data_IF_949092133508
#
_entry.id   IF_949092133508
#
_cell.length_a   1.000
_cell.length_b   1.000
_cell.length_c   1.000
_cell.angle_alpha   90.00
_cell.angle_beta   90.00
_cell.angle_gamma   90.00
#
_symmetry.space_group_name_H-M   'P 1'
#
loop_
_entity.id
_entity.type
_entity.pdbx_description
1 polymer ?
#
# COMPACT_ATOMS: atom_id res chain seq x y z
N UNK A 1 -12.59 70.89 -66.33
CA UNK A 1 -11.86 71.54 -65.11
C UNK A 1 -12.13 70.42 -64.25
N UNK A 2 -11.13 69.24 -63.72
CA UNK A 2 -9.97 69.70 -63.12
C UNK A 2 -9.74 69.86 -61.56
N UNK A 3 -9.57 68.88 -60.93
CA UNK A 3 -8.63 68.87 -59.80
C UNK A 3 -8.84 67.77 -59.03
N UNK A 4 -8.50 66.47 -59.70
CA UNK A 4 -7.46 65.95 -58.51
C UNK A 4 -6.70 67.09 -57.43
N UNK A 5 -6.80 66.22 -56.34
CA UNK A 5 -6.25 65.56 -55.14
C UNK A 5 -6.70 65.23 -54.00
N UNK A 6 -6.20 63.87 -53.57
CA UNK A 6 -6.53 63.01 -52.69
C UNK A 6 -5.92 61.99 -52.05
N UNK A 7 -5.03 61.86 -53.19
CA UNK A 7 -4.13 59.98 -52.99
C UNK A 7 -3.27 60.67 -51.86
N UNK A 8 -2.85 62.07 -52.12
CA UNK A 8 -1.60 62.69 -51.68
C UNK A 8 -1.39 63.21 -49.94
N UNK A 9 -2.80 62.30 -49.30
CA UNK A 9 -2.64 62.48 -47.42
C UNK A 9 -2.23 61.55 -46.87
N UNK A 10 -2.42 60.02 -47.62
CA UNK A 10 -2.10 58.31 -47.67
C UNK A 10 -0.83 58.21 -47.75
N UNK A 11 0.00 58.86 -48.67
CA UNK A 11 1.28 58.70 -48.87
C UNK A 11 2.57 59.57 -47.65
N UNK A 12 1.59 60.52 -47.38
CA UNK A 12 2.91 61.44 -46.44
C UNK A 12 2.59 60.58 -45.15
N UNK A 13 1.33 60.07 -44.46
CA UNK A 13 1.69 59.06 -43.31
C UNK A 13 2.51 57.69 -43.26
N UNK A 14 2.43 57.18 -44.43
CA UNK A 14 3.15 56.26 -44.31
C UNK A 14 4.87 56.23 -44.64
N UNK A 15 4.99 57.66 -45.13
CA UNK A 15 6.32 57.90 -45.17
C UNK A 15 6.63 58.44 -44.16
N UNK A 16 5.94 59.01 -42.82
CA UNK A 16 6.73 59.52 -41.95
C UNK A 16 6.56 58.28 -40.63
N UNK A 17 5.95 57.25 -40.87
CA UNK A 17 6.17 56.00 -40.07
C UNK A 17 7.19 55.15 -40.95
N UNK A 18 8.00 55.26 -42.16
CA UNK A 18 9.42 54.49 -42.46
C UNK A 18 10.47 55.35 -41.76
N UNK A 19 10.46 56.64 -41.90
CA UNK A 19 11.37 57.45 -41.57
C UNK A 19 12.03 57.73 -40.10
N UNK A 20 11.03 56.97 -38.97
CA UNK A 20 11.59 56.55 -37.72
C UNK A 20 11.93 55.24 -37.15
N UNK A 21 12.44 54.49 -38.24
CA UNK A 21 13.16 53.22 -38.36
C UNK A 21 14.41 53.08 -39.04
N UNK A 22 15.12 53.60 -38.60
CA UNK A 22 16.60 53.09 -37.51
C UNK A 22 17.13 53.77 -36.15
N UNK A 23 16.21 53.73 -35.44
CA UNK A 23 16.97 54.22 -34.01
C UNK A 23 17.31 53.39 -33.24
N UNK A 24 16.35 52.26 -33.32
CA UNK A 24 16.92 50.92 -32.65
C UNK A 24 17.27 49.89 -32.79
N UNK A 25 18.07 49.87 -33.97
CA UNK A 25 18.99 48.64 -34.00
C UNK A 25 20.19 49.59 -34.11
N UNK A 26 21.38 50.15 -33.32
CA UNK A 26 22.28 50.56 -33.49
C UNK A 26 22.59 51.06 -31.82
N UNK A 27 22.50 50.69 -31.38
CA UNK A 27 23.45 50.41 -29.81
C UNK A 27 24.42 49.49 -30.25
N UNK A 28 25.43 50.19 -30.78
CA UNK A 28 26.86 49.61 -30.94
C UNK A 28 26.93 49.50 -29.61
N UNK A 29 27.24 48.16 -29.48
CA UNK A 29 28.48 48.14 -28.52
C UNK A 29 30.19 48.70 -28.89
N UNK A 30 30.07 50.09 -28.39
CA UNK A 30 31.23 50.81 -28.53
C UNK A 30 31.63 49.83 -27.03
N UNK A 31 32.46 49.23 -27.28
CA UNK A 31 33.61 48.75 -26.72
C UNK A 31 33.71 49.35 -25.57
N UNK A 32 33.66 49.80 -24.44
CA UNK A 32 34.12 51.04 -23.15
C UNK A 32 35.77 50.75 -23.61
N UNK A 33 36.37 52.31 -24.30
CA UNK A 33 37.50 52.26 -24.28
C UNK A 33 38.43 51.25 -22.75
N UNK A 34 39.28 50.59 -23.12
CA UNK A 34 40.17 50.53 -21.99
C UNK A 34 40.40 50.45 -20.88
N UNK A 35 41.32 52.23 -21.67
CA UNK A 35 41.59 53.19 -20.35
C UNK A 35 40.56 53.96 -19.70
N UNK A 36 39.06 53.79 -19.95
CA UNK A 36 38.39 54.57 -19.20
C UNK A 36 37.41 53.73 -18.17
N UNK A 37 38.13 52.40 -18.11
CA UNK A 37 37.75 51.22 -16.66
C UNK A 37 38.54 51.47 -15.70
N UNK A 38 38.16 52.78 -14.87
CA UNK A 38 38.96 53.21 -13.71
C UNK A 38 38.84 52.15 -12.27
N UNK A 39 39.61 51.67 -11.58
CA UNK A 39 39.74 50.58 -10.62
C UNK A 39 38.51 50.68 -9.98
N UNK A 40 38.05 51.83 -9.59
CA UNK A 40 36.33 51.57 -9.38
C UNK A 40 35.21 50.76 -9.67
N UNK A 41 35.42 50.46 -10.88
CA UNK A 41 34.53 49.44 -11.40
C UNK A 41 34.54 48.16 -11.16
N UNK A 42 35.94 47.83 -10.52
CA UNK A 42 36.23 45.92 -10.09
C UNK A 42 35.15 46.34 -8.71
N UNK A 43 35.38 47.09 -7.90
CA UNK A 43 35.33 47.24 -6.35
C UNK A 43 33.16 47.40 -7.01
N UNK A 44 33.10 48.25 -7.52
CA UNK A 44 31.55 48.31 -7.95
C UNK A 44 31.02 47.06 -8.14
N UNK A 45 31.61 45.84 -9.24
CA UNK A 45 31.74 44.79 -9.52
C UNK A 45 30.97 43.89 -8.55
N UNK A 46 32.33 43.93 -7.80
CA UNK A 46 32.45 43.26 -6.54
C UNK A 46 31.63 43.74 -5.63
N UNK A 47 30.96 44.97 -5.27
CA UNK A 47 30.01 45.16 -4.27
C UNK A 47 28.89 44.74 -5.01
N UNK A 48 28.49 45.20 -6.36
CA UNK A 48 26.99 44.21 -7.03
C UNK A 48 26.70 43.08 -6.40
N UNK A 49 27.86 41.83 -6.94
CA UNK A 49 28.10 40.59 -6.97
C UNK A 49 28.01 40.05 -5.20
N UNK A 50 28.44 41.45 -4.38
CA UNK A 50 28.44 40.97 -2.96
C UNK A 50 26.50 41.12 -2.13
N UNK A 51 26.41 41.78 -2.96
CA UNK A 51 24.96 42.43 -2.79
C UNK A 51 23.99 41.49 -3.44
N UNK A 52 24.04 41.23 -4.55
CA UNK A 52 22.93 40.40 -5.34
C UNK A 52 23.13 38.80 -4.75
N UNK A 53 24.99 38.91 -4.34
CA UNK A 53 24.89 37.53 -3.35
C UNK A 53 23.92 37.37 -1.99
N UNK A 54 24.05 38.45 -1.09
CA UNK A 54 23.39 39.14 -0.04
C UNK A 54 21.60 39.19 -0.42
N UNK A 55 21.49 39.23 -1.42
CA UNK A 55 20.12 39.77 -1.67
C UNK A 55 19.41 38.33 -2.32
N UNK A 56 20.02 37.23 -2.89
CA UNK A 56 19.65 36.05 -3.37
C UNK A 56 19.80 35.12 -2.16
N UNK A 57 20.64 35.12 -1.17
CA UNK A 57 20.47 34.48 0.00
C UNK A 57 19.27 34.82 0.88
N UNK A 58 18.82 35.88 0.76
CA UNK A 58 17.78 36.09 1.67
C UNK A 58 16.21 35.67 0.78
N UNK A 59 16.54 35.91 -0.68
CA UNK A 59 15.30 34.77 -1.61
C UNK A 59 15.41 33.50 -1.30
N UNK A 60 16.41 32.88 -0.95
CA UNK A 60 16.60 31.36 -0.96
C UNK A 60 16.15 30.68 0.31
N UNK A 61 14.89 31.00 0.76
CA UNK A 61 13.78 29.67 1.17
C UNK A 61 12.48 30.13 0.80
N UNK A 62 12.09 30.64 -0.46
CA UNK A 62 10.58 30.15 -0.57
C UNK A 62 10.50 28.41 -1.06
N UNK A 63 10.42 27.72 0.19
CA UNK A 63 11.00 26.43 -0.06
C UNK A 63 9.41 25.94 -0.23
N UNK A 64 9.02 25.47 -1.86
CA UNK A 64 7.77 25.31 -2.50
C UNK A 64 7.20 24.20 -2.26
N UNK A 65 7.82 24.14 -1.06
CA UNK A 65 7.39 22.37 -0.81
C UNK A 65 8.21 22.39 0.92
N UNK A 66 7.30 21.58 2.13
CA UNK A 66 7.44 21.00 3.57
C UNK A 66 7.56 19.75 3.39
N UNK A 67 9.03 19.18 3.79
CA UNK A 67 8.81 17.60 4.18
C UNK A 67 7.67 17.26 5.17
N UNK A 68 6.80 16.31 5.25
CA UNK A 68 6.20 15.79 6.65
C UNK A 68 6.56 14.23 6.55
N UNK A 69 5.89 13.58 7.57
CA UNK A 69 5.92 12.50 7.84
C UNK A 69 4.72 11.66 8.32
N UNK A 70 4.20 10.87 7.58
CA UNK A 70 3.32 10.14 7.83
C UNK A 70 3.25 9.47 9.32
N UNK A 71 2.02 8.74 9.33
CA UNK A 71 1.96 8.53 11.06
C UNK A 71 2.50 7.04 11.25
N UNK A 72 3.45 6.12 9.66
CA UNK A 72 4.24 5.47 9.46
C UNK A 72 5.44 5.88 9.80
N UNK A 73 5.80 7.10 9.89
CA UNK A 73 7.40 7.01 9.61
C UNK A 73 8.01 7.77 8.46
N UNK A 74 7.19 7.51 7.13
CA UNK A 74 7.51 7.38 5.94
C UNK A 74 7.37 8.86 5.35
N UNK A 75 8.43 9.58 4.49
CA UNK A 75 8.68 11.09 4.16
C UNK A 75 8.04 11.23 3.14
N UNK A 76 7.03 12.08 2.94
CA UNK A 76 6.60 12.72 1.54
C UNK A 76 7.02 14.57 1.37
N UNK A 77 6.66 14.95 0.38
CA UNK A 77 6.62 16.31 0.01
C UNK A 77 5.28 17.11 0.22
N UNK A 78 5.10 18.15 0.56
CA UNK A 78 3.69 18.50 0.82
C UNK A 78 4.10 20.01 0.12
N UNK A 79 3.08 20.08 -1.09
CA UNK A 79 3.86 21.67 -1.62
C UNK A 79 2.65 22.50 -1.20
N UNK A 80 2.98 23.98 -1.53
CA UNK A 80 2.23 24.86 -0.88
C UNK A 80 0.68 24.96 -1.73
N UNK A 81 0.39 24.76 -2.85
CA UNK A 81 -0.65 24.50 -3.91
C UNK A 81 -1.63 22.92 -3.42
N UNK A 82 -1.07 22.22 -2.19
CA UNK A 82 -2.02 21.39 -1.36
C UNK A 82 -1.48 20.21 -2.22
N UNK A 83 -0.59 20.72 -3.13
CA UNK A 83 -0.13 18.60 -3.86
C UNK A 83 0.64 18.30 -2.99
N UNK A 84 0.20 16.87 -2.85
CA UNK A 84 1.56 15.69 -1.80
C UNK A 84 2.14 14.87 -2.96
N UNK A 85 3.71 14.35 -2.77
CA UNK A 85 4.57 13.90 -3.47
C UNK A 85 5.25 12.87 -2.30
N UNK A 86 4.78 12.08 -2.58
CA UNK A 86 5.24 10.42 -1.91
C UNK A 86 6.72 9.85 -2.54
N UNK A 87 7.72 9.73 -1.79
CA UNK A 87 8.58 9.34 -2.33
C UNK A 87 8.92 7.82 -2.14
N UNK A 88 9.45 7.00 -2.61
CA UNK A 88 9.57 6.12 -2.56
C UNK A 88 10.92 5.36 -2.10
N UNK A 89 11.24 5.42 -0.63
CA UNK A 89 12.66 5.14 -0.44
C UNK A 89 12.71 3.38 -0.48
N UNK A 90 13.89 3.09 -0.32
CA UNK A 90 14.71 1.95 -0.56
C UNK A 90 14.15 1.14 0.92
N UNK A 91 13.88 1.74 1.77
CA UNK A 91 13.38 0.83 2.65
C UNK A 91 11.82 1.22 2.71
N UNK A 92 11.47 1.09 1.67
CA UNK A 92 9.82 0.81 1.41
C UNK A 92 9.44 -0.20 2.34
N UNK A 93 7.89 0.21 2.58
CA UNK A 93 7.03 -1.17 3.30
C UNK A 93 5.68 -0.53 3.14
N UNK A 94 4.91 -1.91 2.57
CA UNK A 94 3.53 -1.40 1.94
C UNK A 94 2.67 -1.45 3.90
N UNK A 95 1.13 -0.78 3.77
CA UNK A 95 0.41 -0.80 4.88
C UNK A 95 -0.62 -0.56 4.19
N UNK A 96 -1.67 -0.77 4.44
CA UNK A 96 -3.14 -0.30 4.68
C UNK A 96 -3.03 1.02 4.75
N UNK A 97 -4.14 1.46 4.03
CA UNK A 97 -4.49 3.05 3.69
C UNK A 97 -5.08 3.41 5.20
N UNK A 98 -4.74 4.16 5.81
CA UNK A 98 -5.73 5.32 6.89
C UNK A 98 -6.59 6.74 6.25
N UNK A 99 -7.98 6.63 6.80
CA UNK A 99 -8.69 7.44 6.26
C UNK A 99 -8.07 8.60 6.45
N UNK A 100 -7.54 8.71 7.62
CA UNK A 100 -6.80 10.74 7.89
C UNK A 100 -5.57 10.38 6.95
N UNK A 101 -5.39 10.02 6.00
CA UNK A 101 -3.97 10.45 5.08
C UNK A 101 -4.39 9.50 3.86
N UNK A 102 -5.41 9.71 3.07
CA UNK A 102 -6.53 9.56 2.25
C UNK A 102 -5.53 9.90 0.89
N UNK A 103 -4.92 11.17 1.07
CA UNK A 103 -4.25 12.25 -0.23
C UNK A 103 -2.79 11.51 -0.07
N UNK A 104 -2.35 11.21 0.66
CA UNK A 104 -0.91 10.58 0.94
C UNK A 104 -1.01 9.45 0.13
N UNK A 105 -1.66 8.56 0.91
CA UNK A 105 -2.01 7.08 0.00
C UNK A 105 -2.30 6.80 -1.73
N UNK A 106 -2.89 7.65 -2.16
CA UNK A 106 -2.93 8.19 -2.89
C UNK A 106 -2.13 8.75 -4.19
N UNK A 107 -1.46 9.59 -3.46
CA UNK A 107 0.35 9.78 -4.25
C UNK A 107 0.84 8.76 -4.08
N UNK A 108 1.55 7.99 -2.97
CA UNK A 108 1.61 6.57 -2.57
C UNK A 108 1.93 5.59 -3.68
N UNK A 109 0.14 5.38 -3.70
CA UNK A 109 -0.06 4.48 -5.03
C UNK A 109 0.50 4.91 -6.66
N UNK A 110 0.23 6.15 -6.78
CA UNK A 110 0.52 6.69 -8.29
C UNK A 110 2.47 7.01 -8.57
N UNK A 111 2.97 7.26 -6.76
CA UNK A 111 4.14 6.57 -6.84
C UNK A 111 4.65 5.20 -7.45
N UNK A 112 3.85 4.25 -6.63
CA UNK A 112 4.34 2.50 -6.82
C UNK A 112 4.08 2.86 -7.87
N UNK A 113 3.22 2.86 -9.02
CA UNK A 113 3.00 2.57 -10.02
C UNK A 113 4.46 3.30 -11.46
N UNK A 114 4.31 4.11 -10.97
CA UNK A 114 5.72 4.57 -11.78
C UNK A 114 6.72 4.57 -11.74
N UNK A 115 7.05 3.63 -10.21
CA UNK A 115 8.48 2.44 -9.70
C UNK A 115 8.43 1.22 -10.12
N UNK A 116 7.44 0.92 -11.03
CA UNK A 116 7.27 -0.19 -11.41
C UNK A 116 6.54 -1.47 -10.65
N UNK A 117 5.81 -1.13 -9.18
CA UNK A 117 4.96 -2.24 -8.41
C UNK A 117 3.63 -1.94 -8.87
N UNK A 118 3.32 -2.70 -9.80
CA UNK A 118 1.46 -2.51 -10.02
C UNK A 118 0.47 -2.89 -8.87
N UNK A 119 1.16 -4.19 -8.65
CA UNK A 119 0.00 -5.06 -6.96
C UNK A 119 0.04 -4.42 -5.98
N UNK A 120 1.05 -4.32 -5.31
CA UNK A 120 1.15 -3.20 -4.41
C UNK A 120 0.39 -1.75 -4.49
N UNK A 121 0.47 -0.91 -6.12
CA UNK A 121 0.05 0.42 -6.32
C UNK A 121 -2.00 -0.30 -5.95
N UNK A 122 -2.14 -1.21 -6.78
CA UNK A 122 -3.35 -1.56 -7.15
C UNK A 122 -4.26 -1.83 -5.66
N UNK A 123 -3.85 -2.64 -4.53
CA UNK A 123 -3.87 -3.17 -3.60
C UNK A 123 -4.55 -1.91 -2.72
N UNK A 124 -3.62 -1.05 -2.64
CA UNK A 124 -3.01 0.03 -2.10
C UNK A 124 -4.54 1.11 -2.69
N UNK A 125 -4.77 1.02 -3.95
CA UNK A 125 -6.12 2.14 -4.46
C UNK A 125 -7.56 1.37 -3.98
N UNK A 126 -7.28 0.02 -4.17
CA UNK A 126 -8.48 -1.14 -3.44
C UNK A 126 -8.84 -0.50 -2.26
N UNK A 127 -7.62 -0.37 -1.33
CA UNK A 127 -8.23 -0.27 -0.10
C UNK A 127 -8.20 1.09 -0.04
N UNK A 128 -7.85 2.16 -0.67
CA UNK A 128 -8.33 3.38 -0.96
C UNK A 128 -9.96 3.65 -0.87
N UNK A 129 -10.17 3.02 -1.94
CA UNK A 129 -12.22 2.73 -2.29
C UNK A 129 -12.63 2.18 -1.15
N UNK A 130 -12.51 1.53 -0.15
CA UNK A 130 -12.80 0.43 0.87
C UNK A 130 -12.97 1.80 2.22
N UNK A 131 -11.37 2.52 2.25
CA UNK A 131 -11.82 3.89 3.05
C UNK A 131 -13.28 4.68 2.69
N UNK A 132 -12.65 5.28 1.77
CA UNK A 132 -13.79 6.34 1.03
C UNK A 132 -15.53 5.70 1.10
N UNK A 133 -15.56 4.50 1.01
CA UNK A 133 -17.11 3.84 1.15
C UNK A 133 -16.82 3.46 3.03
N UNK A 134 -15.98 3.19 3.92
CA UNK A 134 -16.40 3.51 4.88
C UNK A 134 -16.68 4.51 5.94
N UNK A 135 -15.83 5.38 5.33
CA UNK A 135 -15.69 6.67 6.31
C UNK A 135 -17.03 7.57 5.81
N UNK A 136 -17.56 7.85 4.28
CA UNK A 136 -18.62 8.48 3.65
C UNK A 136 -20.00 7.62 2.93
N UNK A 137 -19.91 6.44 3.40
CA UNK A 137 -20.93 5.57 2.67
C UNK A 137 -21.43 5.56 0.88
N UNK A 138 -22.36 6.60 0.80
CA UNK A 138 -22.69 6.37 -0.24
C UNK A 138 -22.44 7.70 -1.42
N UNK A 139 -21.51 8.49 -0.40
CA UNK A 139 -21.36 9.63 -0.80
C UNK A 139 -19.68 9.51 -1.93
N UNK A 140 -19.51 9.91 -2.89
CA UNK A 140 -18.37 9.83 -3.78
C UNK A 140 -17.97 11.18 -3.94
N UNK A 141 -16.59 11.92 -3.31
CA UNK A 141 -15.86 12.78 -2.94
C UNK A 141 -14.66 12.50 -4.16
N UNK A 142 -14.28 13.67 -4.40
CA UNK A 142 -13.47 13.93 -5.64
C UNK A 142 -12.31 13.07 -5.92
N UNK A 143 -11.20 13.03 -4.42
CA UNK A 143 -10.60 11.76 -4.25
C UNK A 143 -10.83 10.01 -4.99
N UNK A 144 -12.29 10.00 -4.35
CA UNK A 144 -13.13 8.69 -4.92
C UNK A 144 -12.67 8.85 -6.66
N UNK A 145 -13.18 9.33 -6.87
CA UNK A 145 -13.61 9.44 -8.26
C UNK A 145 -11.47 9.41 -8.81
N UNK A 146 -11.15 10.20 -8.14
CA UNK A 146 -9.33 10.13 -9.12
C UNK A 146 -8.68 8.51 -8.61
N UNK A 147 -9.37 8.05 -7.39
CA UNK A 147 -8.75 6.62 -6.64
C UNK A 147 -9.25 5.87 -7.41
N UNK A 148 -10.40 6.15 -8.52
CA UNK A 148 -11.03 5.19 -9.19
C UNK A 148 -10.65 4.81 -10.66
N UNK A 149 -10.18 6.11 -11.34
CA UNK A 149 -10.03 6.14 -12.33
C UNK A 149 -8.67 5.69 -12.64
N UNK A 150 -7.63 6.28 -11.56
CA UNK A 150 -6.57 5.61 -11.47
C UNK A 150 -6.44 3.73 -11.67
N UNK A 151 -7.05 3.41 -10.21
CA UNK A 151 -7.39 1.51 -10.23
C UNK A 151 -7.73 1.23 -11.56
N UNK A 152 -8.73 2.07 -12.68
CA UNK A 152 -9.15 1.54 -13.79
C UNK A 152 -8.59 1.24 -14.54
N UNK A 153 -7.28 2.63 -15.03
CA UNK A 153 -6.28 2.63 -15.99
C UNK A 153 -5.25 1.18 -15.64
N UNK A 154 -4.94 0.75 -14.22
CA UNK A 154 -3.73 0.07 -14.48
C UNK A 154 -4.26 -1.41 -13.94
N UNK A 155 -5.73 -1.32 -13.93
CA UNK A 155 -6.22 -2.82 -13.95
C UNK A 155 -6.43 -3.15 -15.57
N UNK A 156 -6.35 -2.13 -16.38
CA UNK A 156 -6.93 -1.98 -17.58
C UNK A 156 -5.19 -2.85 -18.47
N UNK A 157 -4.31 -1.83 -18.30
CA UNK A 157 -3.08 -2.19 -17.93
C UNK A 157 -2.23 -3.45 -17.91
N UNK A 158 -3.06 -4.33 -16.92
CA UNK A 158 -2.30 -5.60 -16.02
C UNK A 158 -3.91 -6.45 -16.61
N UNK A 159 -4.22 -6.18 -16.99
CA UNK A 159 -5.71 -7.42 -17.84
C UNK A 159 -4.37 -8.28 -18.14
N UNK A 160 -3.83 -8.52 -18.80
CA UNK A 160 -2.72 -9.25 -19.46
C UNK A 160 -2.43 -10.69 -18.21
N UNK A 161 -2.83 -10.64 -17.29
CA UNK A 161 -2.01 -10.57 -15.92
C UNK A 161 -3.07 -10.86 -14.87
N UNK A 162 -4.36 -10.97 -15.44
CA UNK A 162 -5.00 -11.28 -14.57
C UNK A 162 -5.50 -11.77 -13.19
N UNK A 163 -5.05 -13.49 -13.40
CA UNK A 163 -4.75 -14.34 -12.34
C UNK A 163 -3.92 -13.77 -11.33
N UNK A 164 -2.57 -13.03 -11.54
CA UNK A 164 -1.75 -12.55 -10.53
C UNK A 164 -2.27 -11.43 -10.04
N UNK A 165 -3.04 -10.93 -10.39
CA UNK A 165 -3.79 -9.43 -10.32
C UNK A 165 -4.35 -9.98 -9.02
N UNK A 166 -5.13 -10.84 -8.77
CA UNK A 166 -6.23 -11.43 -7.76
C UNK A 166 -5.64 -11.97 -6.94
N UNK A 167 -4.66 -12.58 -7.32
CA UNK A 167 -3.76 -13.53 -6.54
C UNK A 167 -3.21 -12.75 -5.31
N UNK A 168 -2.85 -11.37 -6.01
CA UNK A 168 -2.03 -10.33 -4.99
C UNK A 168 -2.57 -9.62 -4.36
N UNK A 169 -3.56 -8.88 -4.88
CA UNK A 169 -4.44 -7.59 -4.50
C UNK A 169 -5.52 -8.03 -3.73
N UNK A 170 -6.36 -9.02 -3.28
CA UNK A 170 -7.15 -9.67 -2.52
C UNK A 170 -6.49 -10.33 -1.64
N UNK A 171 -7.28 -10.45 -0.39
CA UNK A 171 -8.02 -9.10 -0.05
C UNK A 171 -7.61 -8.06 0.59
N UNK A 172 -7.97 -6.87 0.60
CA UNK A 172 -7.77 -5.64 0.65
C UNK A 172 -8.31 -5.29 1.89
N UNK A 173 -7.69 -3.89 2.65
CA UNK A 173 -8.03 -3.31 3.81
C UNK A 173 -7.98 -1.44 4.19
N UNK A 174 -9.06 -1.46 4.94
CA UNK A 174 -8.57 -0.08 5.53
C UNK A 174 -8.76 0.31 7.11
N UNK A 175 -7.78 1.53 7.62
CA UNK A 175 -7.29 1.44 8.93
C UNK A 175 -8.60 2.58 9.40
N UNK A 176 -9.30 2.64 10.08
CA UNK A 176 -10.07 3.90 10.88
C UNK A 176 -10.05 3.97 12.02
N UNK A 177 -9.65 4.91 13.03
CA UNK A 177 -10.00 4.90 14.58
C UNK A 177 -9.32 4.05 15.10
N UNK A 178 -8.43 2.79 14.55
CA UNK A 178 -7.99 1.65 15.04
C UNK A 178 -8.57 0.49 15.14
N UNK A 179 -9.61 0.78 13.84
CA UNK A 179 -10.21 -0.59 13.37
C UNK A 179 -9.63 -0.67 12.03
N UNK A 180 -8.87 -2.00 12.05
CA UNK A 180 -9.08 -2.69 10.60
C UNK A 180 -10.12 -3.38 9.66
N UNK A 181 -10.34 -2.68 8.99
CA UNK A 181 -11.49 -3.32 8.31
C UNK A 181 -10.82 -4.43 6.66
N UNK A 182 -10.92 -5.22 6.65
CA UNK A 182 -10.83 -6.36 5.72
C UNK A 182 -11.81 -6.61 4.61
N UNK A 183 -11.79 -6.74 3.14
CA UNK A 183 -13.05 -7.29 2.11
C UNK A 183 -12.60 -7.68 1.18
N UNK A 184 -13.29 -8.67 1.10
CA UNK A 184 -12.95 -9.70 -0.74
C UNK A 184 -13.94 -9.21 -1.16
N UNK A 185 -13.92 -8.95 -2.56
CA UNK A 185 -14.95 -8.91 -3.37
C UNK A 185 -15.24 -10.27 -4.05
N UNK A 186 -14.20 -10.94 -4.46
CA UNK A 186 -14.15 -12.06 -5.04
C UNK A 186 -15.31 -13.28 -4.28
N UNK A 187 -14.91 -13.47 -2.74
CA UNK A 187 -14.69 -14.21 -1.86
C UNK A 187 -16.12 -13.91 -0.94
N UNK A 188 -16.58 -12.65 -0.77
CA UNK A 188 -17.76 -11.79 -0.55
C UNK A 188 -17.52 -11.74 1.18
N UNK A 189 -16.50 -11.38 1.77
CA UNK A 189 -16.38 -11.59 3.00
C UNK A 189 -15.72 -10.17 3.59
N UNK A 190 -16.24 -9.88 4.43
CA UNK A 190 -15.74 -8.44 5.58
C UNK A 190 -15.99 -8.91 6.63
N UNK A 191 -14.30 -8.29 7.12
CA UNK A 191 -14.36 -8.76 8.76
C UNK A 191 -13.45 -6.96 9.25
N UNK A 192 -14.38 -6.85 10.53
CA UNK A 192 -13.76 -5.72 11.19
C UNK A 192 -12.98 -6.17 12.49
N UNK A 193 -11.72 -5.90 12.80
CA UNK A 193 -10.61 -6.25 13.31
C UNK A 193 -9.85 -4.61 13.85
N UNK A 194 -8.87 -5.50 15.23
CA UNK A 194 -8.13 -4.07 15.79
C UNK A 194 -7.37 -3.65 15.15
N UNK A 195 -6.46 -2.40 15.09
CA UNK A 195 -5.23 -2.21 14.19
C UNK A 195 -3.73 -2.76 14.48
N UNK A 196 -3.92 -3.63 15.78
CA UNK A 196 -2.72 -4.37 16.66
C UNK A 196 -2.56 -5.73 15.66
N UNK A 197 -2.86 -5.90 14.29
CA UNK A 197 -2.62 -6.95 13.75
C UNK A 197 -1.11 -6.45 12.60
N UNK A 198 0.04 -7.33 12.65
CA UNK A 198 0.83 -7.11 11.54
C UNK A 198 0.61 -8.25 10.19
N UNK A 199 0.70 -7.26 9.09
CA UNK A 199 0.35 -8.11 7.68
C UNK A 199 1.62 -8.41 6.89
N UNK A 200 2.10 -9.81 6.31
CA UNK A 200 2.48 -9.22 5.28
C UNK A 200 1.72 -9.74 4.36
N UNK A 201 1.95 -8.69 3.44
CA UNK A 201 1.61 -8.51 1.96
C UNK A 201 2.06 -9.68 0.98
N UNK A 202 1.19 -10.01 -0.08
CA UNK A 202 1.89 -11.12 -1.05
C UNK A 202 3.12 -10.46 -2.18
N UNK A 203 3.74 -11.53 -2.32
CA UNK A 203 5.12 -11.20 -3.38
C UNK A 203 4.53 -12.43 -4.74
N UNK A 204 5.07 -12.00 -4.99
CA UNK A 204 5.22 -12.83 -6.80
C UNK A 204 5.46 -14.41 -6.55
N UNK A 205 6.81 -14.53 -5.13
CA UNK A 205 7.71 -15.15 -5.26
C UNK A 205 7.22 -16.10 -4.05
N UNK A 206 6.26 -15.73 -3.10
CA UNK A 206 5.69 -16.51 -2.26
C UNK A 206 4.19 -17.55 -2.34
N UNK A 207 4.60 -18.75 -2.48
CA UNK A 207 3.65 -19.63 -2.32
C UNK A 207 1.98 -19.62 -1.47
N UNK A 208 1.96 -18.27 -1.28
CA UNK A 208 0.65 -18.17 -0.58
C UNK A 208 -0.76 -18.20 -1.35
N UNK A 209 -0.25 -18.17 -2.49
CA UNK A 209 -1.59 -18.63 -3.28
C UNK A 209 -0.94 -19.51 -4.77
N UNK A 210 -2.48 -20.40 -4.86
CA UNK A 210 -2.04 -21.27 -5.48
C UNK A 210 -3.20 -21.86 -6.78
N UNK A 211 -3.20 -22.36 -7.66
CA UNK A 211 -3.56 -23.30 -8.78
C UNK A 211 -3.44 -24.49 -8.86
N UNK A 212 -4.61 -25.33 -8.25
CA UNK A 212 -3.90 -27.11 -8.23
C UNK A 212 -5.22 -27.78 -9.10
N UNK A 213 -5.27 -28.62 -10.47
CA UNK A 213 -6.14 -29.08 -10.56
C UNK A 213 -7.22 -27.80 -10.88
N UNK A 214 -8.35 -28.44 -10.38
CA UNK A 214 -9.75 -27.32 -9.90
C UNK A 214 -10.23 -26.75 -9.69
N UNK A 215 -8.86 -26.09 -8.69
CA UNK A 215 -9.45 -25.04 -7.45
C UNK A 215 -8.15 -24.42 -7.39
N UNK A 216 -8.67 -23.37 -7.30
CA UNK A 216 -7.61 -21.98 -6.71
C UNK A 216 -7.76 -21.40 -4.91
N UNK A 217 -6.46 -21.71 -4.31
CA UNK A 217 -6.86 -21.18 -2.83
C UNK A 217 -5.49 -19.97 -2.85
N UNK A 218 -5.82 -19.16 -1.82
CA UNK A 218 -5.25 -18.11 -0.99
C UNK A 218 -5.55 -18.37 0.06
N UNK A 219 -3.85 -17.63 0.44
CA UNK A 219 -3.98 -17.68 2.24
C UNK A 219 -3.61 -16.35 2.60
N UNK A 220 -3.57 -15.76 3.64
CA UNK A 220 -3.28 -14.37 4.38
C UNK A 220 -3.47 -14.64 5.76
N UNK A 221 -2.16 -14.10 6.15
CA UNK A 221 -1.92 -14.20 7.53
C UNK A 221 -1.97 -13.09 8.59
N UNK A 222 -2.47 -13.00 9.57
CA UNK A 222 -2.20 -11.47 10.28
C UNK A 222 -1.57 -12.33 11.64
N UNK A 223 -0.38 -11.09 12.18
CA UNK A 223 -0.34 -11.95 13.31
C UNK A 223 0.25 -10.86 14.61
N UNK A 224 -0.03 -11.02 15.66
CA UNK A 224 0.04 -10.06 16.95
C UNK A 224 1.73 -10.58 17.60
N UNK A 225 2.25 -10.19 17.98
CA UNK A 225 3.27 -10.92 18.84
C UNK A 225 3.05 -10.68 20.41
N UNK A 226 3.05 -11.81 20.90
CA UNK A 226 3.08 -11.76 21.83
C UNK A 226 4.76 -11.34 22.94
N UNK A 227 4.41 -10.45 23.63
CA UNK A 227 5.08 -9.68 24.42
C UNK A 227 5.20 -10.95 25.48
N UNK A 228 6.23 -11.28 25.90
CA UNK A 228 6.13 -11.76 26.99
C UNK A 228 6.48 -10.98 28.05
N UNK A 229 6.30 -10.58 29.51
CA UNK A 229 6.53 -9.24 30.17
C UNK A 229 7.83 -8.80 30.25
N UNK A 230 7.93 -7.67 30.28
CA UNK A 230 9.31 -7.05 30.42
C UNK A 230 10.31 -7.42 29.82
N UNK A 231 10.48 -8.01 28.65
CA UNK A 231 12.01 -8.48 28.43
C UNK A 231 12.20 -8.36 27.09
N UNK A 232 11.47 -8.47 25.96
CA UNK A 232 11.77 -8.91 24.77
C UNK A 232 11.66 -7.47 23.64
N UNK A 233 11.74 -6.29 24.12
CA UNK A 233 11.84 -5.19 23.63
C UNK A 233 13.46 -5.24 22.69
N UNK A 234 12.97 -5.69 21.31
CA UNK A 234 14.08 -4.50 20.22
C UNK A 234 15.38 -5.23 19.75
N UNK A 235 15.41 -6.63 19.72
CA UNK A 235 16.70 -7.04 19.23
C UNK A 235 16.50 -8.15 17.98
N UNK A 236 15.51 -8.72 18.11
CA UNK A 236 14.96 -9.81 17.08
C UNK A 236 13.96 -9.47 15.97
N UNK A 237 13.07 -8.52 16.36
CA UNK A 237 12.16 -8.38 15.52
C UNK A 237 11.99 -8.28 13.75
N UNK A 238 13.03 -7.55 13.83
CA UNK A 238 13.34 -6.99 12.38
C UNK A 238 14.40 -8.05 11.50
N UNK A 239 15.23 -9.10 12.50
CA UNK A 239 15.28 -10.44 11.93
C UNK A 239 14.67 -11.41 12.08
N UNK A 240 13.50 -11.53 12.49
CA UNK A 240 12.63 -12.39 12.30
C UNK A 240 11.84 -11.80 11.01
N UNK A 241 11.23 -10.62 10.96
CA UNK A 241 10.72 -9.90 10.03
C UNK A 241 11.16 -10.53 8.13
N UNK A 242 12.97 -10.17 8.85
CA UNK A 242 13.50 -10.71 7.36
C UNK A 242 13.64 -12.30 6.90
N UNK A 243 13.72 -12.97 8.20
CA UNK A 243 13.28 -14.65 8.12
C UNK A 243 11.85 -14.96 7.35
N UNK A 244 10.86 -14.33 8.06
CA UNK A 244 9.41 -14.71 6.93
C UNK A 244 9.55 -14.46 6.12
N UNK A 245 10.40 -13.42 5.45
CA UNK A 245 10.70 -13.00 3.99
C UNK A 245 11.23 -13.92 3.33
N UNK A 246 12.55 -14.88 3.74
CA UNK A 246 13.47 -15.72 3.62
C UNK A 246 12.95 -16.65 3.33
N UNK A 247 11.28 -17.02 3.22
CA UNK A 247 10.26 -18.25 2.27
C UNK A 247 11.03 -19.81 3.06
N UNK A 248 11.91 -19.48 3.71
CA UNK A 248 12.17 -21.16 3.88
C UNK A 248 11.32 -21.98 5.24
N UNK A 249 10.41 -21.53 5.70
CA UNK A 249 9.39 -22.37 6.71
C UNK A 249 8.38 -22.63 6.10
N UNK A 250 8.00 -23.76 5.69
CA UNK A 250 6.55 -24.43 4.96
C UNK A 250 5.41 -23.60 5.90
N UNK A 251 4.36 -23.62 5.07
CA UNK A 251 3.06 -23.84 5.87
C UNK A 251 2.72 -24.08 7.41
N UNK A 252 3.20 -25.11 8.31
CA UNK A 252 3.24 -25.07 9.40
C UNK A 252 4.58 -24.95 10.58
N UNK A 253 5.53 -24.06 9.86
CA UNK A 253 6.66 -23.72 10.61
C UNK A 253 6.21 -22.46 11.32
N UNK A 254 5.20 -22.20 12.30
CA UNK A 254 4.72 -21.13 12.43
C UNK A 254 5.60 -20.86 14.09
N UNK A 255 6.13 -19.71 14.48
CA UNK A 255 6.99 -19.91 15.48
C UNK A 255 5.82 -19.46 16.72
N UNK A 256 5.94 -20.51 17.49
CA UNK A 256 5.03 -20.41 19.07
C UNK A 256 4.39 -19.20 19.18
N UNK A 257 5.63 -18.07 19.76
CA UNK A 257 5.29 -16.74 20.44
C UNK A 257 4.38 -15.82 19.69
N UNK A 258 3.41 -16.07 18.64
CA UNK A 258 2.07 -15.26 18.05
C UNK A 258 0.88 -15.99 18.19
N UNK A 259 0.11 -14.75 18.20
CA UNK A 259 -0.82 -15.44 17.65
C UNK A 259 -1.30 -15.20 16.29
N UNK A 260 -1.94 -15.92 15.76
CA UNK A 260 -1.93 -16.01 14.54
C UNK A 260 -3.20 -15.95 13.70
N UNK A 261 -3.69 -15.00 12.98
CA UNK A 261 -4.89 -15.08 12.39
C UNK A 261 -5.20 -15.61 10.69
N UNK A 262 -5.61 -16.55 10.37
CA UNK A 262 -5.57 -17.17 8.77
C UNK A 262 -6.73 -17.01 8.21
N UNK A 263 -6.57 -16.74 7.24
CA UNK A 263 -7.29 -16.48 6.34
C UNK A 263 -7.56 -17.09 5.28
N UNK A 264 -7.90 -18.34 4.66
CA UNK A 264 -7.91 -19.46 3.74
C UNK A 264 -9.14 -18.58 2.41
N UNK A 265 -8.47 -18.41 1.77
CA UNK A 265 -9.98 -18.51 0.51
C UNK A 265 -9.41 -19.75 -0.42
N UNK A 266 -10.96 -20.47 -0.88
CA UNK A 266 -10.51 -20.97 -2.20
C UNK A 266 -11.79 -21.08 -2.74
N UNK A 267 -11.72 -21.16 -4.47
CA UNK A 267 -12.65 -21.16 -5.58
C UNK A 267 -12.36 -22.36 -6.27
N UNK A 268 -13.81 -22.98 -6.30
CA UNK A 268 -13.76 -24.54 -6.85
C UNK A 268 -14.85 -24.42 -8.28
N UNK A 269 -13.94 -23.92 -9.34
CA UNK A 269 -15.02 -24.04 -10.75
C UNK A 269 -15.62 -25.19 -11.20
N UNK A 270 -15.13 -26.42 -10.98
CA UNK A 270 -16.01 -27.32 -11.35
C UNK A 270 -16.94 -27.81 -10.09
N UNK A 271 -17.65 -29.13 -10.35
CA UNK A 271 -18.79 -28.97 -9.36
C UNK A 271 -17.89 -29.70 -8.33
N UNK A 272 -17.81 -29.05 -6.96
CA UNK A 272 -17.33 -28.91 -5.54
C UNK A 272 -17.57 -30.58 -5.28
N UNK A 273 -16.21 -31.58 -5.37
CA UNK A 273 -16.41 -32.35 -4.34
C UNK A 273 -16.63 -32.65 -3.44
N UNK A 274 -15.85 -31.23 -2.91
CA UNK A 274 -16.13 -30.77 -1.38
C UNK A 274 -17.47 -30.35 -0.85
N UNK A 275 -18.03 -30.74 0.38
CA UNK A 275 -19.28 -30.52 1.11
C UNK A 275 -18.90 -29.40 2.12
N UNK A 276 -19.79 -28.73 2.42
CA UNK A 276 -19.58 -28.09 4.08
C UNK A 276 -19.27 -29.09 5.12
N UNK A 277 -19.63 -30.24 5.36
CA UNK A 277 -19.24 -31.31 6.43
C UNK A 277 -17.58 -31.93 5.80
N UNK A 278 -16.93 -31.72 4.52
CA UNK A 278 -15.61 -32.09 4.48
C UNK A 278 -14.60 -30.93 3.73
N UNK A 279 -14.84 -29.82 3.75
CA UNK A 279 -14.03 -28.88 3.38
C UNK A 279 -12.84 -29.02 4.10
N UNK A 280 -12.64 -28.81 5.51
CA UNK A 280 -11.64 -29.18 6.22
C UNK A 280 -10.67 -29.62 5.52
N UNK A 281 -10.60 -30.65 4.71
CA UNK A 281 -10.14 -31.60 4.68
C UNK A 281 -9.02 -31.10 3.26
N UNK A 282 -9.57 -29.75 2.69
CA UNK A 282 -8.96 -29.40 1.81
C UNK A 282 -7.74 -28.54 2.06
N UNK A 283 -7.91 -27.67 3.22
CA UNK A 283 -7.21 -26.81 4.05
C UNK A 283 -6.27 -28.00 4.81
N UNK A 284 -6.51 -28.76 5.37
CA UNK A 284 -5.39 -30.20 5.80
C UNK A 284 -4.55 -30.58 5.17
N UNK A 285 -4.88 -30.88 3.72
CA UNK A 285 -4.37 -30.83 2.84
C UNK A 285 -3.23 -29.98 2.73
N UNK A 286 -3.59 -28.61 2.07
CA UNK A 286 -2.90 -26.95 1.73
C UNK A 286 -1.45 -27.47 3.12
N UNK A 287 -2.03 -27.58 4.51
CA UNK A 287 -1.25 -27.65 5.84
C UNK A 287 -0.48 -28.50 5.79
N UNK A 288 -0.48 -29.51 4.83
CA UNK A 288 0.83 -31.12 4.88
C UNK A 288 -0.20 -31.81 6.42
N UNK A 289 -1.27 -31.67 6.83
CA UNK A 289 -1.47 -32.55 7.82
C UNK A 289 -1.61 -33.87 7.37
N UNK A 290 -1.02 -34.76 7.64
CA UNK A 290 -0.83 -35.80 7.09
C UNK A 290 -1.11 -37.43 8.11
N UNK A 291 -1.34 -38.34 7.92
CA UNK A 291 -1.33 -39.45 9.19
C UNK A 291 -0.29 -39.90 9.89
N UNK A 292 0.77 -38.95 9.24
CA UNK A 292 2.44 -38.73 9.92
C UNK A 292 2.26 -38.29 10.97
N UNK A 293 1.89 -36.92 10.55
CA UNK A 293 2.24 -35.52 10.97
C UNK A 293 1.09 -35.50 12.36
N UNK A 294 0.11 -36.35 12.08
CA UNK A 294 -1.06 -35.88 13.27
C UNK A 294 -0.47 -36.94 14.25
N UNK A 295 0.29 -38.41 14.08
CA UNK A 295 0.87 -38.70 15.03
C UNK A 295 1.99 -38.07 15.77
N UNK A 296 2.89 -37.38 15.17
CA UNK A 296 4.04 -36.72 15.43
C UNK A 296 3.54 -35.53 16.01
N UNK A 297 2.44 -34.85 15.66
CA UNK A 297 2.21 -33.62 16.85
C UNK A 297 1.13 -33.78 17.69
N UNK A 298 0.88 -35.07 18.10
CA UNK A 298 -0.28 -35.23 18.73
C UNK A 298 -1.82 -34.15 18.32
N UNK A 299 -1.46 -34.39 17.23
CA UNK A 299 -3.19 -33.73 16.82
C UNK A 299 -4.44 -34.39 16.99
N UNK A 300 -5.41 -33.62 17.54
CA UNK A 300 -6.53 -33.72 18.23
C UNK A 300 -7.63 -32.89 17.68
N UNK A 301 -8.40 -33.22 16.93
CA UNK A 301 -9.79 -32.05 16.63
C UNK A 301 -10.98 -32.26 17.38
N UNK A 302 -11.79 -31.21 18.02
CA UNK A 302 -12.64 -31.27 18.75
C UNK A 302 -14.03 -30.25 17.93
N UNK A 303 -15.09 -30.95 17.58
CA UNK A 303 -15.69 -29.89 17.12
C UNK A 303 -16.78 -29.50 17.98
N UNK A 304 -16.60 -28.01 17.96
CA UNK A 304 -17.70 -27.26 19.13
C UNK A 304 -18.84 -26.49 18.12
N UNK A 305 -19.98 -26.91 18.13
CA UNK A 305 -21.11 -26.40 17.19
C UNK A 305 -20.97 -26.05 16.07
N UNK A 306 -20.29 -24.99 15.83
CA UNK A 306 -20.13 -24.59 14.42
C UNK A 306 -18.36 -24.09 14.17
N UNK A 307 -17.86 -24.19 15.02
CA UNK A 307 -16.45 -24.26 14.77
C UNK A 307 -15.63 -25.36 15.98
N UNK A 308 -14.44 -25.98 14.82
CA UNK A 308 -13.38 -26.69 15.26
C UNK A 308 -12.06 -26.00 16.38
N UNK A 309 -12.27 -27.00 17.48
CA UNK A 309 -11.31 -26.74 18.54
C UNK A 309 -10.55 -27.30 18.11
N UNK A 310 -8.94 -27.49 17.57
CA UNK A 310 -7.78 -28.26 16.90
C UNK A 310 -6.78 -28.00 18.02
N UNK A 311 -6.10 -29.31 18.70
CA UNK A 311 -4.73 -28.91 19.48
C UNK A 311 -4.01 -29.88 18.90
N UNK A 312 -2.43 -29.45 19.17
CA UNK A 312 -1.25 -29.83 18.51
C UNK A 312 0.08 -29.32 19.14
N UNK A 313 1.40 -30.14 19.07
CA UNK A 313 2.32 -29.88 19.71
C UNK A 313 3.40 -29.19 18.72
N UNK A 314 4.03 -28.70 18.81
CA UNK A 314 4.93 -27.94 17.98
C UNK A 314 6.09 -28.02 18.23
N UNK A 315 7.45 -28.41 17.49
CA UNK A 315 8.65 -28.58 18.43
C UNK A 315 9.17 -27.22 18.27
N UNK A 316 9.95 -26.38 18.57
CA UNK A 316 10.86 -25.32 18.94
C UNK A 316 12.02 -25.69 18.15
N UNK A 317 12.88 -24.95 17.59
CA UNK A 317 14.23 -25.14 17.39
C UNK A 317 15.52 -25.66 18.36
N UNK A 318 15.12 -25.46 19.75
CA UNK A 318 15.84 -25.47 20.72
C UNK A 318 15.35 -26.90 21.01
N UNK A 319 14.13 -27.69 20.83
CA UNK A 319 13.59 -28.76 20.68
C UNK A 319 12.78 -29.12 22.02
N UNK A 320 12.40 -27.71 22.54
CA UNK A 320 11.26 -27.54 23.53
C UNK A 320 9.60 -28.02 22.60
N UNK A 321 9.13 -28.61 23.30
CA UNK A 321 7.74 -28.49 22.91
C UNK A 321 6.96 -27.45 23.23
N UNK A 322 6.02 -26.74 22.50
CA UNK A 322 4.62 -26.09 22.78
C UNK A 322 3.39 -26.68 22.18
N UNK A 323 2.53 -26.55 23.49
CA UNK A 323 1.29 -26.95 22.73
C UNK A 323 0.62 -25.73 22.48
N UNK A 324 -0.31 -25.93 21.06
CA UNK A 324 -0.89 -24.84 20.20
C UNK A 324 -2.71 -25.19 20.14
N UNK A 325 -2.81 -24.27 20.18
CA UNK A 325 -4.47 -23.95 20.17
C UNK A 325 -4.83 -23.65 18.90
N UNK A 326 -5.79 -24.03 17.87
CA UNK A 326 -6.60 -23.37 16.48
C UNK A 326 -7.93 -23.54 17.07
N UNK A 327 -8.50 -22.73 16.49
CA UNK A 327 -10.19 -21.89 16.51
C UNK A 327 -10.61 -22.23 14.86
N UNK A 328 -11.23 -22.79 14.75
CA UNK A 328 -10.78 -22.82 13.00
C UNK A 328 -12.64 -22.58 13.17
N UNK A 329 -13.22 -22.08 11.99
CA UNK A 329 -14.39 -22.65 11.45
C UNK A 329 -14.24 -22.35 9.37
N UNK A 330 -15.08 -22.85 9.07
CA UNK A 330 -15.10 -23.28 7.73
C UNK A 330 -16.83 -22.91 6.85
N UNK A 331 -16.37 -22.15 6.03
CA UNK A 331 -17.40 -21.63 5.26
C UNK A 331 -17.42 -22.22 4.02
N UNK A 332 -18.40 -22.78 3.31
CA UNK A 332 -18.40 -23.40 1.71
C UNK A 332 -19.99 -23.17 1.26
N UNK A 333 -20.02 -22.05 0.20
CA UNK A 333 -20.92 -21.90 -0.31
C UNK A 333 -20.90 -21.52 -1.89
N UNK A 334 -21.65 -22.25 -2.79
CA UNK A 334 -21.49 -22.32 -4.08
C UNK A 334 -20.13 -23.15 -4.07
N UNK A 335 -19.50 -22.42 -4.97
CA UNK A 335 -17.95 -22.36 -4.94
C UNK A 335 -16.69 -22.22 -4.77
N UNK A 336 -17.24 -21.11 -3.35
CA UNK A 336 -16.78 -20.39 -2.75
C UNK A 336 -16.13 -21.09 -1.34
N UNK A 337 -15.00 -20.72 -0.90
CA UNK A 337 -14.67 -21.96 0.55
C UNK A 337 -14.17 -20.42 0.96
N UNK A 338 -14.60 -20.56 2.58
CA UNK A 338 -13.42 -19.51 3.04
C UNK A 338 -13.01 -20.49 4.56
N UNK A 339 -12.03 -20.36 4.82
CA UNK A 339 -11.08 -20.97 5.74
C UNK A 339 -10.97 -19.71 7.12
N UNK A 340 -11.53 -19.75 8.39
CA UNK A 340 -11.23 -18.47 8.94
C UNK A 340 -10.52 -19.16 10.54
N UNK A 341 -9.82 -18.96 10.50
CA UNK A 341 -8.91 -19.53 11.98
C UNK A 341 -7.69 -18.64 12.52
N UNK A 342 -7.70 -19.09 13.73
CA UNK A 342 -6.80 -18.51 14.73
C UNK A 342 -5.82 -19.57 15.84
N UNK A 343 -4.84 -19.28 16.12
CA UNK A 343 -3.76 -20.03 16.45
C UNK A 343 -2.85 -19.42 17.42
N UNK A 344 -2.58 -19.99 18.38
CA UNK A 344 -1.72 -19.49 19.14
C UNK A 344 -0.73 -20.52 20.41
N UNK A 345 -0.36 -20.02 21.15
CA UNK A 345 0.11 -21.01 22.38
C UNK A 345 -0.96 -21.20 23.02
N UNK A 346 -1.10 -22.43 23.80
CA UNK A 346 -2.38 -22.82 24.77
C UNK A 346 -2.34 -21.93 26.22
N UNK A 347 -1.10 -21.71 26.64
CA UNK A 347 -0.68 -21.15 27.40
C UNK A 347 -1.54 -19.41 27.38
N UNK A 348 -2.09 -18.77 26.09
CA UNK A 348 -2.64 -17.67 25.88
C UNK A 348 -4.03 -18.38 25.65
N UNK A 349 -4.67 -19.33 25.77
CA UNK A 349 -5.96 -20.00 25.47
C UNK A 349 -7.56 -18.81 25.50
N UNK A 350 -7.20 -18.12 26.83
CA UNK A 350 -8.09 -16.88 27.11
C UNK A 350 -8.16 -15.84 26.29
N UNK A 351 -7.14 -15.35 26.48
CA UNK A 351 -6.63 -14.14 24.90
C UNK A 351 -7.20 -14.38 23.56
N UNK A 352 -6.50 -15.92 23.37
CA UNK A 352 -7.24 -16.54 21.69
C UNK A 352 -8.65 -16.67 21.86
N UNK A 353 -9.65 -17.15 22.79
CA UNK A 353 -10.90 -17.08 22.68
C UNK A 353 -11.67 -16.02 23.07
N UNK A 354 -10.99 -14.84 23.89
CA UNK A 354 -11.58 -13.58 23.43
C UNK A 354 -11.05 -13.12 21.82
N UNK A 355 -10.19 -12.79 21.27
CA UNK A 355 -9.89 -12.13 20.03
C UNK A 355 -11.05 -13.41 19.20
N UNK A 356 -11.20 -14.41 19.13
CA UNK A 356 -12.22 -15.17 18.60
C UNK A 356 -13.48 -15.14 18.61
N UNK A 357 -14.05 -14.73 19.74
CA UNK A 357 -15.09 -14.10 20.76
C UNK A 357 -15.89 -13.02 19.30
N UNK A 358 -14.54 -11.36 19.61
CA UNK A 358 -14.73 -10.54 18.79
C UNK A 358 -14.66 -10.45 17.05
N UNK A 359 -13.41 -11.24 16.49
CA UNK A 359 -13.96 -11.87 15.17
C UNK A 359 -14.61 -12.39 14.94
N UNK A 360 -15.35 -13.54 15.16
CA UNK A 360 -16.81 -14.11 14.79
C UNK A 360 -18.18 -12.75 15.13
N UNK A 361 -18.28 -12.48 15.80
CA UNK A 361 -19.01 -11.49 15.70
C UNK A 361 -19.06 -10.44 14.65
N UNK A 362 -18.08 -10.01 14.35
CA UNK A 362 -17.54 -8.85 12.95
C UNK A 362 -17.48 -9.33 11.57
N UNK A 363 -17.24 -10.77 11.56
CA UNK A 363 -17.01 -11.83 10.57
C UNK A 363 -18.49 -11.73 9.80
N UNK A 364 -18.79 -11.07 8.62
CA UNK A 364 -19.80 -11.24 7.43
C UNK A 364 -19.15 -11.84 6.22
N UNK A 365 -20.06 -13.34 5.84
CA UNK A 365 -19.86 -14.19 4.34
C UNK A 365 -21.07 -14.15 4.20
N UNK A 366 -20.91 -13.22 2.63
CA UNK A 366 -21.82 -13.80 2.09
C UNK A 366 -22.33 -14.64 0.94
#
# INVERSE_FOLDING_TARGET
>A
MYQKIGILSFLNVLSFLLFFQPILAQTQTTAPDPLLRDSWYEDQEQEEAVIYNKVMKYFRPNVHFVWKTDLHGRNYKFYKDGRVEFLVDRNFREVFPDVSELDVHLSEAKALAKHGEPYSAIRLLKGIGLCYRFQFGKLVPEGYKTATEELSRLIKHMAHKKTNLDDLTDPYGCIKENILKIESDQFRFSLETTNDWKHFFPELETPESGTEGDHVWKVRRFYQSIGYGGLAKNKNEEEWERMYRSQTEKFLNYKPDRILLTIGLSYHPVAAIYTSKNYFQLWDLKRGINSRTIRETNFRRKKEDDSYTTRFEIFHRDGRKVPMIVLEKYYLRENRGLLFSISGPEAQTDRIRQIWLQLNQKLIVE
#
